data_IF_529995487507
#
_entry.id   IF_529995487507
#
_cell.length_a   1.000
_cell.length_b   1.000
_cell.length_c   1.000
_cell.angle_alpha   90.00
_cell.angle_beta   90.00
_cell.angle_gamma   90.00
#
_symmetry.space_group_name_H-M   'P 1'
#
loop_
_entity.id
_entity.type
_entity.pdbx_description
1 polymer ?
#
# COMPACT_ATOMS: atom_id res chain seq x y z
N UNK A 1 6.03 -40.37 -0.34
CA UNK A 1 4.42 -39.53 0.45
C UNK A 1 5.14 -38.24 0.82
N UNK A 2 5.27 -37.30 0.01
CA UNK A 2 5.77 -35.60 0.74
C UNK A 2 4.40 -35.62 1.68
N UNK A 3 4.54 -35.39 3.00
CA UNK A 3 3.79 -34.95 4.21
C UNK A 3 3.40 -33.22 3.46
N UNK A 4 1.98 -33.39 2.97
CA UNK A 4 1.77 -32.26 2.53
C UNK A 4 1.42 -31.20 4.24
N UNK A 5 2.35 -30.06 4.47
CA UNK A 5 2.21 -29.43 5.30
C UNK A 5 0.92 -28.45 4.83
N UNK A 6 0.38 -28.56 6.10
CA UNK A 6 -0.86 -28.02 6.00
C UNK A 6 -0.96 -26.68 6.16
N UNK A 7 -1.77 -26.37 5.20
CA UNK A 7 -2.10 -24.39 5.06
C UNK A 7 -2.07 -23.42 6.06
N UNK A 8 -1.03 -22.36 6.04
CA UNK A 8 -1.22 -21.90 7.38
C UNK A 8 -2.46 -21.09 8.03
N UNK A 9 -2.57 -20.78 9.51
CA UNK A 9 -4.30 -20.08 9.31
C UNK A 9 -4.14 -19.03 9.30
N UNK A 10 -5.16 -18.48 9.49
CA UNK A 10 -5.44 -17.06 9.43
C UNK A 10 -4.92 -16.26 9.63
N UNK A 11 -4.37 -16.30 11.15
CA UNK A 11 -3.35 -15.15 12.02
C UNK A 11 -2.18 -15.50 11.11
N UNK A 12 -1.76 -16.81 10.92
CA UNK A 12 -0.32 -17.12 10.52
C UNK A 12 -0.25 -15.77 9.05
N UNK A 13 -1.32 -16.45 8.03
CA UNK A 13 -1.29 -15.74 6.87
C UNK A 13 -1.53 -13.97 7.29
N UNK A 14 -2.07 -13.33 7.91
CA UNK A 14 -2.20 -12.02 8.37
C UNK A 14 -0.71 -11.68 8.92
N UNK A 15 0.08 -12.39 9.60
CA UNK A 15 1.34 -12.12 10.25
C UNK A 15 2.22 -12.11 8.77
N UNK A 16 2.20 -12.89 7.79
CA UNK A 16 3.14 -12.96 6.96
C UNK A 16 2.63 -11.92 5.68
N UNK A 17 1.45 -11.33 5.90
CA UNK A 17 1.21 -10.16 4.91
C UNK A 17 1.86 -8.71 5.72
N UNK A 18 1.58 -9.11 7.10
CA UNK A 18 1.71 -7.91 7.58
C UNK A 18 3.31 -7.56 7.48
N UNK A 19 4.26 -8.89 8.08
CA UNK A 19 5.83 -8.34 7.35
C UNK A 19 6.16 -8.37 5.97
N UNK A 20 5.53 -8.66 5.21
CA UNK A 20 5.74 -8.28 4.05
C UNK A 20 5.65 -7.02 3.54
N UNK A 21 4.46 -6.17 3.94
CA UNK A 21 3.90 -4.70 3.61
C UNK A 21 4.99 -4.31 4.28
N UNK A 22 5.48 -4.68 5.47
CA UNK A 22 6.66 -3.54 6.59
C UNK A 22 7.99 -3.68 5.62
N UNK A 23 8.54 -4.43 5.15
CA UNK A 23 9.36 -4.90 4.38
C UNK A 23 9.41 -4.33 2.85
N UNK A 24 8.79 -3.78 2.17
CA UNK A 24 8.25 -3.41 1.07
C UNK A 24 8.04 -1.86 1.12
N UNK A 25 8.76 -0.67 0.31
CA UNK A 25 8.37 -0.10 0.40
C UNK A 25 7.27 1.19 -0.38
N UNK A 26 6.92 0.38 -2.08
CA UNK A 26 6.18 0.64 -2.28
C UNK A 26 5.58 -0.18 -2.80
N UNK A 27 3.90 0.38 -3.36
CA UNK A 27 3.24 -0.42 -4.05
C UNK A 27 2.97 -0.05 -5.20
N UNK A 28 2.60 -1.22 -6.27
CA UNK A 28 1.94 -0.22 -7.54
C UNK A 28 0.29 -0.26 -7.12
N UNK A 29 -0.11 0.63 -7.75
CA UNK A 29 -1.33 1.74 -7.85
C UNK A 29 -1.85 1.38 -9.51
N UNK A 30 -3.01 0.55 -9.41
CA UNK A 30 -3.70 0.02 -10.53
C UNK A 30 -5.09 0.60 -10.64
N UNK A 31 -5.24 1.46 -12.02
CA UNK A 31 -6.73 2.14 -12.24
C UNK A 31 -6.85 1.41 -13.36
N UNK A 32 -7.93 1.33 -13.77
CA UNK A 32 -8.78 1.12 -15.45
C UNK A 32 -9.75 1.87 -15.69
N UNK A 33 -10.08 2.93 -16.57
CA UNK A 33 -11.00 3.90 -17.67
C UNK A 33 -10.82 3.66 -18.74
N UNK A 34 -12.72 3.36 -19.09
CA UNK A 34 -12.34 2.97 -20.28
C UNK A 34 -11.61 1.56 -20.90
N UNK A 35 -11.73 0.13 -20.37
CA UNK A 35 -10.66 -0.42 -20.86
C UNK A 35 -9.28 -0.25 -20.95
N UNK A 36 -8.90 0.75 -20.04
CA UNK A 36 -7.26 0.88 -20.60
C UNK A 36 -6.71 1.14 -18.95
N UNK A 37 -6.23 0.18 -18.76
CA UNK A 37 -5.17 -0.16 -17.34
C UNK A 37 -4.11 0.84 -17.41
N UNK A 38 -4.03 1.10 -16.35
CA UNK A 38 -2.27 1.99 -15.79
C UNK A 38 -2.45 1.58 -14.18
N UNK A 39 -0.97 1.41 -14.05
CA UNK A 39 -0.19 0.91 -13.19
C UNK A 39 1.03 2.52 -12.84
N UNK A 40 0.51 2.97 -11.18
CA UNK A 40 1.48 3.72 -10.95
C UNK A 40 2.33 3.44 -9.50
N UNK A 41 3.64 3.25 -9.01
CA UNK A 41 4.27 2.85 -8.67
C UNK A 41 4.30 3.83 -7.37
N UNK A 42 3.38 3.64 -5.86
CA UNK A 42 3.82 4.89 -4.78
C UNK A 42 4.98 4.53 -3.41
N UNK A 43 5.13 5.15 -3.21
CA UNK A 43 5.67 4.91 -1.84
C UNK A 43 4.37 4.92 -0.41
N UNK A 44 4.35 3.99 0.40
CA UNK A 44 3.16 3.99 1.68
C UNK A 44 3.69 3.69 2.83
N UNK A 45 3.08 4.23 3.59
CA UNK A 45 3.01 3.66 4.83
C UNK A 45 1.46 2.96 5.13
N UNK A 46 1.48 2.25 6.19
CA UNK A 46 -0.03 1.87 6.30
C UNK A 46 -0.30 1.65 7.82
N UNK A 47 -1.45 1.68 8.51
CA UNK A 47 -1.49 1.20 9.82
C UNK A 47 -2.84 0.04 9.07
N UNK A 48 -2.15 -0.91 9.88
CA UNK A 48 -2.98 -2.27 9.85
C UNK A 48 -3.28 -2.59 7.97
N UNK A 49 -3.79 -2.78 7.47
CA UNK A 49 -4.14 -2.87 6.22
C UNK A 49 -4.79 -1.57 5.51
N UNK A 50 -4.91 -0.58 5.96
CA UNK A 50 -4.74 0.32 5.40
C UNK A 50 -4.19 1.67 5.06
N UNK A 51 -3.60 1.75 3.74
CA UNK A 51 -2.55 2.37 3.04
C UNK A 51 -2.74 3.79 2.65
N UNK A 52 -1.52 4.33 3.62
CA UNK A 52 -1.40 6.23 3.20
C UNK A 52 -0.42 6.58 2.10
N UNK A 53 -0.60 7.51 1.07
CA UNK A 53 0.59 7.65 0.21
C UNK A 53 0.72 8.95 -0.41
N UNK A 54 1.47 10.02 -0.46
CA UNK A 54 1.28 11.05 -0.98
C UNK A 54 1.33 10.91 -2.55
N UNK A 55 0.26 12.21 -3.03
CA UNK A 55 0.46 11.73 -5.03
C UNK A 55 0.16 13.15 -5.56
N UNK A 56 0.44 13.52 -6.38
CA UNK A 56 -0.47 14.80 -7.11
C UNK A 56 -1.72 14.31 -7.41
N UNK A 57 -2.65 15.49 -7.13
CA UNK A 57 -4.02 15.28 -7.42
C UNK A 57 -4.20 15.30 -9.10
N UNK A 58 -3.58 15.49 -9.95
CA UNK A 58 -3.24 15.99 -11.10
C UNK A 58 -3.14 14.66 -11.70
N UNK A 59 -2.64 13.48 -11.07
CA UNK A 59 -1.98 12.74 -11.11
C UNK A 59 -2.80 11.30 -12.31
N UNK A 60 -2.85 10.85 -13.48
CA UNK A 60 -3.51 9.88 -14.30
C UNK A 60 -4.29 9.17 -13.22
N UNK A 61 -3.40 8.01 -12.25
CA UNK A 61 -3.65 7.56 -11.42
C UNK A 61 -4.61 7.74 -10.55
N UNK A 62 -4.52 8.89 -9.76
CA UNK A 62 -5.32 9.65 -8.74
C UNK A 62 -6.95 10.31 -9.45
N UNK A 63 -7.06 10.87 -10.63
CA UNK A 63 -7.97 10.98 -11.45
C UNK A 63 -9.08 9.71 -11.51
N UNK A 64 -8.61 8.98 -12.23
CA UNK A 64 -9.19 7.27 -12.32
C UNK A 64 -9.71 6.90 -11.91
N UNK A 65 -9.02 6.54 -10.18
CA UNK A 65 -9.14 6.01 -9.20
C UNK A 65 -10.24 6.88 -8.47
N UNK A 66 -10.21 8.09 -8.31
CA UNK A 66 -11.54 9.02 -8.42
C UNK A 66 -12.62 8.83 -8.69
N UNK A 67 -12.59 9.03 -9.79
CA UNK A 67 -13.53 8.61 -10.97
C UNK A 67 -14.16 7.23 -10.92
N UNK A 68 -13.57 6.12 -10.80
CA UNK A 68 -14.22 4.86 -10.48
C UNK A 68 -14.74 4.31 -8.92
N UNK A 69 -14.17 5.45 -8.02
CA UNK A 69 -14.17 4.95 -6.64
C UNK A 69 -13.15 3.47 -6.26
N UNK A 70 -12.49 3.08 -7.33
CA UNK A 70 -11.86 1.74 -7.16
C UNK A 70 -10.56 1.90 -7.93
N UNK A 71 -9.65 1.11 -7.13
CA UNK A 71 -8.64 0.97 -7.34
C UNK A 71 -7.71 -0.88 -6.92
N UNK A 72 -7.28 -1.23 -7.55
CA UNK A 72 -6.05 -2.21 -7.26
C UNK A 72 -4.99 -2.06 -6.59
N UNK A 73 -4.14 -3.01 -6.33
CA UNK A 73 -3.10 -2.49 -6.17
C UNK A 73 -2.01 -3.76 -5.92
N UNK A 74 -0.67 -3.71 -5.94
CA UNK A 74 -0.02 -4.95 -5.87
C UNK A 74 1.56 -4.54 -4.80
N UNK A 75 1.81 -5.11 -4.14
CA UNK A 75 3.00 -5.13 -3.17
C UNK A 75 3.68 -6.52 -3.45
N UNK A 76 4.91 -6.28 -3.63
CA UNK A 76 5.26 -7.61 -3.78
C UNK A 76 6.93 -8.00 -3.37
N UNK A 77 7.70 -9.30 -3.34
CA UNK A 77 9.16 -9.14 -2.64
C UNK A 77 10.13 -9.15 -4.33
N UNK A 78 10.79 -8.63 -4.18
CA UNK A 78 12.31 -9.16 -5.16
C UNK A 78 12.34 -10.37 -4.97
N UNK A 79 12.24 -11.10 -5.90
CA UNK A 79 12.93 -12.08 -5.92
C UNK A 79 13.84 -12.85 -7.10
N UNK A 80 14.51 -13.59 -7.41
CA UNK A 80 15.94 -14.08 -7.89
C UNK A 80 15.54 -14.85 -8.61
N UNK A 81 14.05 -15.85 -8.19
CA UNK A 81 13.52 -17.30 -8.56
C UNK A 81 12.23 -17.32 -8.28
N UNK A 82 11.73 -17.99 -9.66
CA UNK A 82 10.36 -18.19 -9.25
C UNK A 82 9.33 -18.83 -8.03
N UNK A 83 10.08 -19.61 -7.56
CA UNK A 83 10.13 -20.32 -5.79
C UNK A 83 9.76 -19.13 -4.72
N UNK A 84 10.53 -18.18 -5.14
CA UNK A 84 10.92 -16.98 -3.54
C UNK A 84 9.55 -16.04 -4.09
N UNK A 85 9.11 -16.00 -5.05
CA UNK A 85 7.55 -15.20 -5.78
C UNK A 85 6.62 -15.01 -4.28
N UNK A 86 6.73 -14.05 -4.15
CA UNK A 86 5.37 -13.82 -2.97
C UNK A 86 4.97 -11.77 -3.17
N UNK A 87 3.85 -11.91 -2.76
CA UNK A 87 3.12 -10.35 -2.98
C UNK A 87 1.83 -10.43 -1.89
N UNK A 88 1.04 -9.25 -2.13
CA UNK A 88 -0.40 -8.94 -2.21
C UNK A 88 -0.74 -8.61 -3.00
N UNK A 89 -2.25 -8.86 -3.51
CA UNK A 89 -2.47 -8.24 -4.28
C UNK A 89 -3.91 -7.97 -3.44
N UNK A 90 -4.59 -6.53 -3.77
CA UNK A 90 -5.52 -5.95 -3.31
C UNK A 90 -6.88 -5.49 -4.18
N UNK A 91 -7.79 -5.10 -3.79
CA UNK A 91 -8.73 -3.87 -4.30
C UNK A 91 -9.20 -3.24 -3.41
N UNK A 92 -9.74 -1.98 -3.93
CA UNK A 92 -10.55 -1.52 -2.73
C UNK A 92 -10.41 0.10 -3.37
N UNK A 93 -11.19 0.87 -2.37
CA UNK A 93 -11.22 2.19 -2.60
C UNK A 93 -10.41 2.84 -1.87
N UNK A 94 -10.48 4.26 -2.89
CA UNK A 94 -9.24 5.60 -2.88
C UNK A 94 -9.92 6.66 -2.36
N UNK A 95 -9.69 7.18 -1.39
CA UNK A 95 -10.04 8.81 -0.59
C UNK A 95 -9.18 9.44 -0.32
N UNK A 96 -9.30 10.80 -0.98
CA UNK A 96 -8.51 11.91 -0.30
C UNK A 96 -8.57 12.21 1.29
N UNK A 97 -7.36 12.18 2.31
CA UNK A 97 -7.70 12.42 3.47
C UNK A 97 -7.55 13.64 4.15
N UNK A 98 -8.54 14.44 4.64
CA UNK A 98 -8.51 14.97 5.08
C UNK A 98 -7.94 15.61 6.65
N UNK A 99 -7.32 16.49 6.53
CA UNK A 99 -7.17 16.91 8.28
C UNK A 99 -7.65 16.47 9.08
N UNK A 100 -7.25 15.62 10.22
CA UNK A 100 -7.64 15.15 11.53
C UNK A 100 -6.65 14.15 12.06
N UNK A 101 -7.11 13.52 12.96
CA UNK A 101 -6.58 12.37 13.82
C UNK A 101 -5.98 11.50 13.08
N UNK A 102 -6.50 10.55 11.91
CA UNK A 102 -6.11 10.15 11.05
C UNK A 102 -4.97 10.29 10.15
N UNK A 103 -5.32 11.46 9.67
CA UNK A 103 -3.94 12.08 8.89
C UNK A 103 -2.58 12.42 9.67
N UNK A 104 -2.96 12.79 11.07
CA UNK A 104 -1.89 12.95 11.47
C UNK A 104 -1.37 11.40 11.95
N UNK A 105 -1.74 10.40 12.24
CA UNK A 105 -1.89 9.50 12.42
C UNK A 105 -0.51 8.40 11.13
N UNK A 106 -0.94 8.84 10.47
CA UNK A 106 -0.78 8.01 8.99
C UNK A 106 0.66 9.38 8.41
N UNK A 107 0.65 10.57 8.63
CA UNK A 107 1.85 11.02 8.68
C UNK A 107 2.99 10.64 8.98
N UNK A 108 2.77 10.31 10.57
CA UNK A 108 3.84 10.27 11.52
C UNK A 108 3.97 8.45 11.51
N UNK A 109 3.34 7.85 10.59
CA UNK A 109 3.30 6.10 9.92
C UNK A 109 4.47 6.47 8.91
N UNK A 110 4.07 7.42 8.38
CA UNK A 110 4.71 7.73 7.11
C UNK A 110 6.39 8.18 7.26
N UNK A 111 6.44 9.18 8.26
CA UNK A 111 8.04 9.86 8.61
C UNK A 111 8.38 8.94 9.41
N UNK A 112 8.26 7.89 10.38
CA UNK A 112 8.56 6.61 10.63
C UNK A 112 9.12 5.91 9.65
N UNK A 113 8.44 5.32 8.86
CA UNK A 113 9.10 4.55 7.80
C UNK A 113 9.83 5.03 6.84
N UNK A 114 9.96 6.16 6.20
CA UNK A 114 10.70 6.78 5.55
C UNK A 114 11.16 8.35 5.95
N UNK A 115 12.25 8.09 6.99
CA UNK A 115 13.24 9.52 7.20
C UNK A 115 13.65 10.26 6.60
N UNK A 116 14.30 9.63 5.95
CA UNK A 116 14.45 10.80 4.38
C UNK A 116 13.13 12.22 4.08
N UNK A 117 12.07 11.69 4.53
CA UNK A 117 10.94 12.98 4.30
C UNK A 117 11.20 13.64 5.31
N UNK A 118 11.48 13.63 6.33
CA UNK A 118 11.30 14.58 7.72
C UNK A 118 12.54 15.65 7.11
N UNK A 119 13.37 15.44 6.02
CA UNK A 119 14.56 16.43 5.83
C UNK A 119 13.48 17.53 4.80
N UNK A 120 12.07 17.19 4.46
CA UNK A 120 11.59 18.00 3.85
C UNK A 120 10.54 19.16 5.08
N UNK A 121 10.84 19.01 6.25
CA UNK A 121 10.41 19.60 7.72
C UNK A 121 11.24 19.94 8.03
N UNK A 122 11.19 21.55 7.81
CA UNK A 122 12.28 22.01 8.18
C UNK A 122 12.11 21.86 10.34
N UNK A 123 13.62 21.93 10.28
CA UNK A 123 14.34 21.80 11.78
C UNK A 123 13.19 23.02 12.60
N UNK A 124 12.05 22.37 13.64
CA UNK A 124 11.62 23.42 14.17
C UNK A 124 10.46 23.82 14.07
N UNK A 125 9.48 23.14 12.81
CA UNK A 125 8.64 23.58 12.37
C UNK A 125 7.50 22.72 13.02
N UNK A 126 6.81 22.72 13.51
CA UNK A 126 5.50 21.48 13.96
C UNK A 126 4.88 21.15 12.57
N UNK A 127 5.02 19.55 12.70
CA UNK A 127 4.73 18.67 11.06
C UNK A 127 3.68 19.37 11.20
N UNK A 128 3.56 20.39 9.88
CA UNK A 128 2.18 21.02 9.12
C UNK A 128 2.41 20.06 7.84
N UNK A 129 0.83 19.28 7.47
CA UNK A 129 0.98 18.85 6.78
C UNK A 129 0.53 19.49 5.91
N UNK A 130 -0.32 20.51 5.80
CA UNK A 130 -0.91 21.45 4.66
C UNK A 130 0.51 22.34 3.85
N UNK A 131 1.01 22.61 4.64
CA UNK A 131 2.40 23.10 4.15
C UNK A 131 3.32 22.18 3.56
N UNK A 132 3.78 21.34 3.64
CA UNK A 132 3.88 19.90 2.86
C UNK A 132 3.43 19.86 1.59
N UNK A 133 2.11 19.26 1.86
CA UNK A 133 1.27 19.47 0.82
C UNK A 133 1.18 20.71 -0.50
N UNK A 134 1.47 21.91 0.19
CA UNK A 134 1.53 22.72 -0.94
C UNK A 134 2.71 23.10 -1.18
N UNK A 135 3.54 22.81 -0.56
CA UNK A 135 5.40 22.67 -1.20
C UNK A 135 5.37 21.67 -2.02
N UNK A 136 5.13 20.59 -2.04
CA UNK A 136 5.15 19.38 -2.80
C UNK A 136 4.18 19.38 -4.04
N UNK A 137 2.89 20.00 -4.33
CA UNK A 137 2.26 20.12 -4.71
C UNK A 137 1.18 18.57 -4.48
N UNK A 138 0.85 17.84 -3.55
CA UNK A 138 0.81 16.56 -3.45
C UNK A 138 -0.75 16.49 -2.12
N UNK A 139 -1.27 15.43 -1.75
CA UNK A 139 -2.39 14.94 -0.99
C UNK A 139 -1.70 13.73 -0.43
N UNK A 140 -2.43 13.79 0.96
CA UNK A 140 -2.07 12.46 1.41
C UNK A 140 -4.09 11.79 1.12
N UNK A 141 -3.16 10.66 0.11
CA UNK A 141 -4.86 9.78 0.21
C UNK A 141 -4.30 8.70 1.02
N UNK A 142 -5.66 7.88 1.29
CA UNK A 142 -6.10 6.78 2.06
C UNK A 142 -6.38 5.64 1.19
N UNK A 143 -5.62 4.33 0.91
CA UNK A 143 -6.25 3.32 0.18
C UNK A 143 -6.89 1.95 1.13
N UNK A 144 -7.84 1.80 0.49
CA UNK A 144 -8.78 0.91 1.87
C UNK A 144 -9.37 -0.42 0.80
N UNK A 145 -7.96 -1.63 1.01
CA UNK A 145 -8.77 -2.89 0.41
C UNK A 145 -10.09 -3.03 1.45
N UNK A 146 -10.99 -4.00 0.38
CA UNK A 146 -12.21 -4.62 0.52
C UNK A 146 -11.72 -6.02 0.06
N UNK A 147 -10.66 -6.10 -0.59
CA UNK A 147 -10.08 -7.77 -1.02
C UNK A 147 -8.80 -7.40 -0.63
N UNK A 148 -8.34 -8.69 0.15
CA UNK A 148 -6.67 -8.75 0.19
C UNK A 148 -6.51 -10.15 -0.41
N UNK A 149 -5.45 -10.18 -0.82
CA UNK A 149 -5.02 -11.94 -1.21
C UNK A 149 -3.58 -11.55 -0.66
N UNK A 150 -2.95 -12.65 0.04
CA UNK A 150 -1.80 -13.41 0.31
C UNK A 150 -1.06 -14.17 -1.04
N UNK A 151 0.31 -13.71 -1.60
CA UNK A 151 0.32 -15.44 -2.48
C UNK A 151 1.95 -15.41 -1.85
N UNK A 152 2.49 -16.95 -2.11
CA UNK A 152 3.96 -17.11 -1.57
C UNK A 152 4.04 -18.75 -2.25
N UNK A 153 5.18 -18.52 -3.17
CA UNK A 153 5.48 -19.54 -4.01
C UNK A 153 6.46 -20.53 -3.00
N UNK A 154 6.86 -20.33 -1.86
CA UNK A 154 7.51 -20.92 -0.64
C UNK A 154 6.80 -21.71 0.09
N UNK A 155 5.59 -21.53 0.10
CA UNK A 155 4.36 -22.39 0.50
C UNK A 155 3.90 -23.56 -0.31
N UNK A 156 3.83 -23.33 -1.23
CA UNK A 156 3.29 -23.87 -2.53
C UNK A 156 3.49 -23.22 -3.78
N UNK A 157 3.48 -23.90 -4.78
CA UNK A 157 3.41 -23.31 -5.79
C UNK A 157 2.10 -22.55 -6.23
N UNK A 158 2.30 -21.18 -6.53
CA UNK A 158 0.92 -20.54 -7.33
C UNK A 158 0.12 -20.34 -5.62
N UNK A 159 0.73 -20.76 -4.18
CA UNK A 159 -0.47 -20.25 -3.26
C UNK A 159 -0.64 -19.17 -2.69
N UNK A 160 -2.06 -19.02 -3.09
CA UNK A 160 -2.59 -17.66 -2.92
C UNK A 160 -3.96 -18.16 -2.54
N UNK A 161 -4.24 -17.28 -0.75
CA UNK A 161 -4.90 -17.23 0.30
C UNK A 161 -5.68 -15.35 0.44
N UNK A 162 -6.89 -15.73 0.64
CA UNK A 162 -7.33 -14.63 0.89
C UNK A 162 -7.24 -14.18 2.50
N UNK A 163 -7.04 -12.89 3.00
CA UNK A 163 -7.00 -12.42 4.20
C UNK A 163 -8.32 -11.85 4.72
N UNK A 164 -8.85 -12.30 5.71
CA UNK A 164 -10.14 -11.53 6.36
C UNK A 164 -9.29 -10.26 6.99
N UNK A 165 -10.10 -8.99 6.97
CA UNK A 165 -9.53 -7.62 6.95
C UNK A 165 -10.65 -7.60 8.08
#
# INVERSE_FOLDING_TARGET
METETPPPSQEDLRKLAEDLIREQNTMTLSTAVKDVAWGAPVYYANLAFTFYFFSDPGSRHIQEALASRQAAAAIFHQSSTWREIRGIQMSGGLHPLSLGLESVRALRAYLKKFPFAQEFFSSGEKLDLDGFAKRFRVRLYRFQPEVLYYMDNRIRFSFRERIEL
#
